data_IF_702349029970
#
_entry.id   IF_702349029970
#
_cell.length_a   1.000
_cell.length_b   1.000
_cell.length_c   1.000
_cell.angle_alpha   90.00
_cell.angle_beta   90.00
_cell.angle_gamma   90.00
#
_symmetry.space_group_name_H-M   'P 1'
#
loop_
_entity.id
_entity.type
_entity.pdbx_description
1 polymer ?
#
# COMPACT_ATOMS: atom_id res chain seq x y z
N UNK A 1 13.28 20.01 -15.43
CA UNK A 1 12.71 20.67 -14.48
C UNK A 1 10.95 20.49 -13.94
N UNK A 2 10.60 19.37 -14.96
CA UNK A 2 9.48 18.94 -14.84
C UNK A 2 9.32 17.51 -13.62
N UNK A 3 10.23 16.98 -13.60
CA UNK A 3 11.02 16.11 -12.85
C UNK A 3 10.82 16.45 -11.36
N UNK A 4 11.30 17.52 -10.92
CA UNK A 4 11.49 18.21 -9.28
C UNK A 4 9.88 18.63 -8.89
N UNK A 5 8.64 19.04 -9.91
CA UNK A 5 7.36 19.33 -10.24
C UNK A 5 6.85 18.35 -9.48
N UNK A 6 6.99 16.98 -10.19
CA UNK A 6 6.37 16.00 -9.98
C UNK A 6 6.65 15.15 -8.95
N UNK A 7 8.06 15.03 -9.26
CA UNK A 7 8.95 14.30 -7.63
C UNK A 7 8.93 14.64 -6.51
N UNK A 8 9.14 15.60 -6.23
CA UNK A 8 9.23 16.43 -5.14
C UNK A 8 7.59 16.16 -4.13
N UNK A 9 6.74 16.66 -4.50
CA UNK A 9 5.26 16.48 -3.89
C UNK A 9 5.11 14.67 -3.84
N UNK A 10 5.23 13.90 -4.93
CA UNK A 10 5.27 12.69 -4.66
C UNK A 10 6.11 12.05 -2.82
N UNK A 11 7.45 12.46 -3.36
CA UNK A 11 7.90 12.02 -2.09
C UNK A 11 7.71 12.33 -0.45
N UNK A 12 7.26 13.83 -0.66
CA UNK A 12 6.75 14.34 0.75
C UNK A 12 5.43 13.31 0.82
N UNK A 13 4.50 13.26 -0.19
CA UNK A 13 3.19 12.71 -0.01
C UNK A 13 3.37 11.35 0.31
N UNK A 14 4.10 10.16 0.02
CA UNK A 14 4.81 9.12 0.29
C UNK A 14 5.45 9.24 1.92
N UNK A 15 6.25 10.23 1.95
CA UNK A 15 6.52 10.36 3.74
C UNK A 15 5.83 10.47 4.45
N UNK A 16 4.90 11.52 3.99
CA UNK A 16 3.83 12.06 5.31
C UNK A 16 2.49 10.36 5.26
N UNK A 17 2.33 9.93 4.06
CA UNK A 17 1.81 9.13 4.10
C UNK A 17 2.20 7.91 5.27
N UNK A 18 3.31 7.23 4.84
CA UNK A 18 4.11 6.34 5.81
C UNK A 18 4.02 6.74 7.08
N UNK A 19 4.66 7.68 7.44
CA UNK A 19 4.29 8.40 8.82
C UNK A 19 3.02 8.49 9.48
N UNK A 20 2.14 8.71 8.88
CA UNK A 20 0.48 8.94 9.13
C UNK A 20 0.06 8.39 9.13
N UNK A 21 -0.16 6.76 8.32
CA UNK A 21 -0.54 5.75 8.01
C UNK A 21 0.24 4.52 9.11
N UNK A 22 1.36 5.04 9.60
CA UNK A 22 1.75 4.13 10.81
C UNK A 22 1.25 4.54 11.74
N UNK A 23 1.33 5.81 12.35
CA UNK A 23 0.75 6.34 13.80
C UNK A 23 -1.18 6.14 13.69
N UNK A 24 -1.34 6.24 12.69
CA UNK A 24 -2.63 5.63 12.61
C UNK A 24 -3.08 4.45 13.26
N UNK A 25 -2.57 3.61 12.30
CA UNK A 25 -2.08 2.17 12.55
C UNK A 25 -1.97 1.86 13.92
N UNK A 26 -0.60 2.27 14.47
CA UNK A 26 -0.42 1.71 15.91
C UNK A 26 -1.56 2.27 16.62
N UNK A 27 -2.23 3.38 16.82
CA UNK A 27 -3.40 3.78 17.43
C UNK A 27 -4.95 2.68 17.86
N UNK A 28 -5.27 2.35 15.98
CA UNK A 28 -5.95 1.49 15.57
C UNK A 28 -5.67 0.11 16.60
N UNK A 29 -4.65 -0.55 16.42
CA UNK A 29 -3.92 -1.73 16.99
C UNK A 29 -4.08 -1.67 18.31
N UNK A 30 -3.71 -0.01 19.27
CA UNK A 30 -4.64 -0.32 20.62
C UNK A 30 -5.69 -0.59 20.71
N UNK A 31 -6.34 -0.24 20.11
CA UNK A 31 -7.80 -0.45 20.36
C UNK A 31 -8.53 -1.83 19.62
N UNK A 32 -8.09 -2.19 18.85
CA UNK A 32 -8.18 -4.05 18.43
C UNK A 32 -7.28 -4.24 17.93
N UNK A 33 -7.11 -5.98 17.68
CA UNK A 33 -5.75 -6.60 17.48
C UNK A 33 -5.87 -6.25 16.21
N UNK A 34 -6.80 -6.31 15.39
CA UNK A 34 -6.68 -6.25 13.66
C UNK A 34 -6.63 -4.50 13.06
N UNK A 35 -6.31 -4.13 14.19
CA UNK A 35 -6.54 -2.39 14.01
C UNK A 35 -5.95 -1.77 12.56
N UNK A 36 -4.69 -2.56 12.66
CA UNK A 36 -3.32 -2.18 11.12
C UNK A 36 -4.28 -2.64 10.58
N UNK A 37 -4.54 -3.75 10.15
CA UNK A 37 -4.90 -4.29 8.74
C UNK A 37 -6.08 -3.21 8.19
N UNK A 38 -6.68 -2.41 9.07
CA UNK A 38 -8.05 -1.35 8.57
C UNK A 38 -7.05 -0.32 7.54
N UNK A 39 -5.90 -0.18 8.29
CA UNK A 39 -4.77 1.25 7.15
C UNK A 39 -4.38 0.51 6.23
N UNK A 40 -4.08 -0.97 5.80
CA UNK A 40 -4.09 -1.75 4.82
C UNK A 40 -4.70 -2.07 3.94
N UNK A 41 -6.21 -2.29 4.38
CA UNK A 41 -7.77 -2.06 3.39
C UNK A 41 -7.50 -0.05 2.53
N UNK A 42 -7.41 0.40 3.67
CA UNK A 42 -7.50 1.87 2.93
C UNK A 42 -6.26 1.72 1.77
N UNK A 43 -5.17 1.47 2.06
CA UNK A 43 -4.10 1.60 1.09
C UNK A 43 -4.57 0.63 0.29
N UNK A 44 -5.28 -0.06 0.55
CA UNK A 44 -5.42 -0.94 -1.11
C UNK A 44 -6.53 -0.21 -1.68
N UNK A 45 -7.52 0.68 -1.11
CA UNK A 45 -8.57 1.12 -1.54
C UNK A 45 -8.50 2.32 -2.46
N UNK A 46 -8.25 3.23 -0.94
CA UNK A 46 -8.02 4.62 -1.48
C UNK A 46 -7.64 5.35 -2.68
N UNK A 47 -6.23 4.22 -2.70
CA UNK A 47 -5.21 4.67 -4.38
C UNK A 47 -6.31 4.76 -5.66
N UNK A 48 -6.79 3.36 -5.56
CA UNK A 48 -7.50 3.09 -7.09
C UNK A 48 -8.87 4.09 -6.88
N UNK A 49 -9.31 4.85 -5.90
CA UNK A 49 -10.51 5.85 -5.99
C UNK A 49 -10.08 6.95 -6.25
N UNK A 50 -8.56 7.38 -5.84
CA UNK A 50 -8.20 8.71 -6.18
C UNK A 50 -7.49 8.72 -7.91
N UNK A 51 -7.06 7.60 -8.05
CA UNK A 51 -6.31 7.17 -9.88
C UNK A 51 -7.15 7.61 -10.67
N UNK A 52 -8.77 6.95 -10.23
CA UNK A 52 -9.86 7.23 -11.03
C UNK A 52 -10.13 8.83 -11.32
N UNK A 53 -10.57 9.30 -10.12
CA UNK A 53 -10.71 10.90 -9.63
C UNK A 53 -9.55 11.64 -10.35
N UNK A 54 -8.67 11.18 -10.44
CA UNK A 54 -7.33 11.62 -11.23
C UNK A 54 -7.54 12.00 -12.77
N UNK A 55 -8.00 11.00 -13.14
CA UNK A 55 -7.71 10.73 -14.64
C UNK A 55 -9.25 11.18 -15.39
N UNK A 56 -10.06 11.54 -14.46
CA UNK A 56 -11.60 12.27 -14.60
C UNK A 56 -11.71 13.50 -13.80
N UNK A 57 -10.48 14.39 -13.72
CA UNK A 57 -10.31 15.43 -13.46
C UNK A 57 -10.28 16.74 -14.87
N UNK A 58 -11.21 17.50 -14.15
CA UNK A 58 -11.48 18.93 -15.59
C UNK A 58 -10.28 19.73 -15.41
N UNK A 59 -9.29 19.70 -14.31
CA UNK A 59 -8.23 20.60 -14.35
C UNK A 59 -6.61 19.92 -14.18
N UNK A 60 -5.66 20.03 -14.13
CA UNK A 60 -4.50 20.04 -14.48
C UNK A 60 -3.83 19.83 -12.68
N UNK A 61 -4.64 21.31 -11.42
CA UNK A 61 -4.72 21.04 -10.06
C UNK A 61 -5.37 20.43 -9.68
N UNK A 62 -5.94 19.73 -10.06
CA UNK A 62 -7.19 18.19 -9.40
C UNK A 62 -6.43 17.15 -9.72
N UNK A 63 -5.85 16.97 -10.74
CA UNK A 63 -5.23 15.94 -11.43
C UNK A 63 -3.75 15.59 -10.57
N UNK A 64 -2.86 16.74 -10.49
CA UNK A 64 -2.00 16.99 -9.34
C UNK A 64 -2.26 16.53 -7.72
N UNK A 65 -3.77 17.16 -7.49
CA UNK A 65 -3.99 16.79 -6.07
C UNK A 65 -4.51 15.19 -5.71
N UNK A 66 -5.55 14.75 -6.43
CA UNK A 66 -5.36 13.53 -6.52
C UNK A 66 -4.52 12.28 -6.80
N UNK A 67 -3.44 12.65 -7.86
CA UNK A 67 -2.27 11.92 -7.46
C UNK A 67 -1.12 11.88 -6.54
N UNK A 68 -1.10 13.07 -5.61
CA UNK A 68 -0.76 13.22 -4.27
C UNK A 68 -1.21 12.32 -3.35
N UNK A 69 -2.63 12.40 -3.19
CA UNK A 69 -3.66 11.70 -2.71
C UNK A 69 -3.32 10.04 -2.53
N UNK A 70 -3.22 9.81 -3.83
CA UNK A 70 -2.98 8.17 -4.62
C UNK A 70 -1.91 7.78 -4.20
N UNK A 71 -0.40 8.87 -3.77
CA UNK A 71 0.46 8.19 -3.07
C UNK A 71 0.74 8.22 -1.72
N UNK A 72 0.19 9.15 -1.43
CA UNK A 72 0.16 9.36 0.34
C UNK A 72 -1.04 7.98 0.68
N UNK A 73 -2.33 7.60 0.25
CA UNK A 73 -2.97 6.63 0.68
C UNK A 73 -2.61 5.26 0.49
N UNK A 74 -1.62 4.96 -0.65
CA UNK A 74 -1.13 4.10 -1.11
C UNK A 74 0.51 3.08 0.05
N UNK A 75 0.92 4.57 0.25
CA UNK A 75 2.20 4.68 0.87
C UNK A 75 1.55 4.24 2.76
N UNK A 76 0.88 4.49 2.86
CA UNK A 76 0.31 4.24 4.31
C UNK A 76 0.27 2.90 4.52
N UNK A 77 -0.40 2.02 4.15
CA UNK A 77 -0.32 0.65 3.72
C UNK A 77 1.47 0.04 4.34
N UNK A 78 2.17 0.22 3.60
CA UNK A 78 3.78 0.14 3.74
C UNK A 78 4.33 0.05 5.37
N UNK A 79 4.05 0.95 5.87
CA UNK A 79 4.10 1.31 7.57
C UNK A 79 3.29 -0.13 8.33
N UNK A 80 2.09 -0.09 7.76
CA UNK A 80 1.21 -0.80 9.22
C UNK A 80 1.69 -1.84 8.35
N UNK A 81 1.78 -2.92 6.91
CA UNK A 81 2.16 -3.88 6.68
C UNK A 81 3.61 -4.37 7.22
N UNK A 82 4.48 -3.67 7.40
CA UNK A 82 6.12 -3.73 7.57
C UNK A 82 5.90 -4.27 9.49
N UNK A 83 4.83 -3.28 10.06
CA UNK A 83 4.95 -3.27 11.51
C UNK A 83 4.02 -4.55 11.77
N UNK A 84 3.38 -5.21 11.14
CA UNK A 84 2.49 -6.09 11.24
C UNK A 84 3.02 -7.61 11.22
N UNK A 85 3.97 -7.46 9.67
CA UNK A 85 4.55 -8.95 9.78
C UNK A 85 5.53 -9.30 10.61
N UNK A 86 6.13 -7.67 11.19
CA UNK A 86 7.26 -8.07 12.41
C UNK A 86 6.50 -8.46 13.96
N UNK A 87 5.09 -8.06 14.27
CA UNK A 87 4.27 -8.61 14.97
C UNK A 87 4.22 -10.10 15.12
N UNK A 88 4.21 -10.63 13.70
CA UNK A 88 3.69 -12.12 13.68
C UNK A 88 4.93 -13.16 13.77
N UNK A 89 6.19 -12.16 14.03
CA UNK A 89 7.36 -13.21 14.45
C UNK A 89 7.95 -13.22 15.54
N UNK A 90 8.75 -14.22 16.14
CA UNK A 90 9.90 -14.06 17.42
C UNK A 90 10.45 -12.61 16.83
N UNK A 91 10.75 -11.66 18.17
CA UNK A 91 11.96 -10.88 18.51
C UNK A 91 13.33 -11.83 17.55
N UNK A 92 13.74 -12.50 17.52
CA UNK A 92 14.86 -12.87 16.82
C UNK A 92 14.87 -12.59 15.22
N UNK A 93 13.47 -13.02 14.49
CA UNK A 93 13.19 -13.28 13.60
C UNK A 93 12.91 -12.20 12.66
N UNK A 94 12.65 -10.60 13.45
CA UNK A 94 12.13 -9.50 13.03
C UNK A 94 13.04 -9.47 11.83
N UNK A 95 14.11 -9.09 11.82
CA UNK A 95 15.01 -8.64 10.71
C UNK A 95 14.61 -9.49 9.51
N UNK A 96 14.67 -10.55 9.62
CA UNK A 96 14.37 -12.02 8.25
C UNK A 96 12.74 -11.65 7.69
N UNK A 97 12.05 -11.64 8.33
CA UNK A 97 10.32 -10.89 8.52
C UNK A 97 10.67 -10.07 7.26
N UNK A 98 11.17 -8.57 7.96
CA UNK A 98 11.33 -7.75 7.13
C UNK A 98 12.22 -7.35 6.05
N UNK A 99 13.36 -8.48 5.57
CA UNK A 99 13.96 -8.47 4.26
C UNK A 99 12.75 -9.09 3.55
N UNK A 100 12.13 -10.28 3.73
CA UNK A 100 11.23 -10.96 2.89
C UNK A 100 10.38 -10.08 2.33
N UNK A 101 9.78 -9.04 3.16
CA UNK A 101 8.63 -8.26 3.04
C UNK A 101 8.57 -7.68 2.26
N UNK A 102 9.72 -6.94 2.15
CA UNK A 102 10.59 -6.01 1.80
C UNK A 102 11.30 -6.68 -0.40
N UNK A 103 11.68 -7.65 0.36
CA UNK A 103 11.68 -8.24 -1.35
C UNK A 103 10.58 -8.51 -2.12
N UNK A 104 9.67 -8.93 -1.48
CA UNK A 104 8.15 -9.31 -1.90
C UNK A 104 7.40 -7.97 -2.45
N UNK A 105 7.67 -6.96 -1.88
CA UNK A 105 7.12 -6.01 -1.94
C UNK A 105 7.94 -5.53 -3.09
N UNK A 106 9.19 -5.04 -3.42
CA UNK A 106 9.91 -4.65 -4.56
C UNK A 106 10.02 -5.69 -5.61
N UNK A 107 9.93 -6.95 -5.41
CA UNK A 107 9.67 -7.67 -6.54
C UNK A 107 8.13 -7.77 -7.31
N UNK A 108 7.20 -7.47 -6.76
CA UNK A 108 5.96 -7.71 -7.04
C UNK A 108 5.69 -6.42 -7.44
N UNK A 109 5.46 -5.28 -6.53
CA UNK A 109 5.14 -3.90 -6.66
C UNK A 109 5.87 -3.39 -7.60
N UNK A 110 7.24 -3.18 -7.64
CA UNK A 110 7.71 -2.20 -8.19
C UNK A 110 8.87 -2.49 -9.72
N UNK A 111 9.16 -3.87 -9.69
CA UNK A 111 8.94 -4.92 -10.86
C UNK A 111 8.24 -5.14 -11.92
N UNK A 112 7.25 -6.17 -11.70
CA UNK A 112 5.74 -6.56 -12.07
C UNK A 112 4.65 -4.80 -12.76
N UNK A 113 4.38 -4.18 -11.68
CA UNK A 113 3.71 -2.98 -11.41
C UNK A 113 3.71 -2.19 -13.01
N UNK A 114 5.08 -1.62 -13.22
CA UNK A 114 5.24 -1.18 -14.08
C UNK A 114 5.80 -1.76 -15.42
N UNK A 115 6.09 -2.81 -15.22
CA UNK A 115 5.88 -3.79 -16.13
C UNK A 115 4.83 -4.35 -17.15
N UNK A 116 3.56 -4.13 -16.38
CA UNK A 116 2.01 -4.55 -16.75
C UNK A 116 1.76 -3.53 -17.73
N UNK A 117 1.50 -2.26 -16.70
CA UNK A 117 1.68 -0.66 -17.09
C UNK A 117 1.87 -0.71 -18.69
N UNK A 118 3.51 -0.84 -18.52
CA UNK A 118 4.28 -0.14 -19.69
C UNK A 118 3.50 -1.41 -20.86
N UNK A 119 3.31 -2.06 -20.60
CA UNK A 119 2.98 -3.81 -21.84
C UNK A 119 1.74 -3.54 -22.15
N UNK A 120 0.46 -3.12 -21.12
CA UNK A 120 -0.46 -2.25 -21.57
C UNK A 120 -0.85 -1.60 -22.53
N UNK A 121 0.27 -0.07 -21.60
CA UNK A 121 -0.14 0.36 -22.27
C UNK A 121 0.57 1.26 -24.15
N UNK A 122 1.52 0.26 -24.09
CA UNK A 122 2.10 -0.42 -25.81
C UNK A 122 0.84 -1.03 -26.89
N UNK A 123 0.06 -2.14 -25.95
CA UNK A 123 -0.62 -2.82 -26.60
C UNK A 123 -1.52 -2.00 -26.93
N UNK A 124 -2.47 -0.93 -25.79
CA UNK A 124 -3.43 -0.20 -26.57
C UNK A 124 -3.33 1.38 -27.21
N UNK A 125 -2.16 1.77 -27.34
CA UNK A 125 -1.93 3.05 -27.53
C UNK A 125 -2.55 4.40 -26.39
N UNK A 126 -2.23 3.88 -25.09
CA UNK A 126 -2.85 4.69 -24.45
C UNK A 126 -1.93 4.72 -23.24
N UNK A 127 -1.71 5.35 -22.29
CA UNK A 127 -0.85 5.34 -21.03
C UNK A 127 -1.90 5.27 -19.78
N UNK A 128 -3.03 5.79 -20.19
CA UNK A 128 -3.99 5.87 -19.31
C UNK A 128 -4.41 4.46 -19.42
N UNK A 129 -4.83 4.02 -20.20
CA UNK A 129 -5.43 2.57 -20.56
C UNK A 129 -4.49 1.23 -19.62
N UNK A 130 -3.15 2.01 -19.60
CA UNK A 130 -2.08 1.33 -18.82
C UNK A 130 -1.88 1.29 -17.77
N UNK A 131 -2.13 2.44 -17.02
CA UNK A 131 -2.17 3.20 -15.60
C UNK A 131 -3.35 2.32 -14.70
N UNK A 132 -4.64 2.42 -15.87
CA UNK A 132 -6.04 2.29 -15.16
C UNK A 132 -6.08 0.27 -15.31
N UNK A 133 -5.68 -0.36 -15.98
CA UNK A 133 -4.95 -1.63 -15.81
C UNK A 133 -4.79 -1.88 -14.23
N UNK A 134 -3.95 -1.78 -13.82
CA UNK A 134 -3.84 -1.51 -12.07
C UNK A 134 -5.05 -1.87 -11.23
N UNK A 135 -6.06 -1.20 -11.44
CA UNK A 135 -6.74 -0.96 -10.24
C UNK A 135 -7.43 -2.36 -9.96
N UNK A 136 -7.31 -3.59 -11.46
CA UNK A 136 -7.33 -4.81 -10.90
C UNK A 136 -6.67 -5.06 -9.62
N UNK A 137 -5.26 -4.83 -9.19
CA UNK A 137 -4.40 -4.92 -7.64
C UNK A 137 -5.69 -4.43 -7.07
N UNK A 138 -6.36 -3.80 -6.79
CA UNK A 138 -7.07 -3.17 -5.71
C UNK A 138 -7.80 -3.97 -4.95
N UNK A 139 -9.24 -5.04 -5.83
CA UNK A 139 -9.75 -5.90 -5.20
C UNK A 139 -8.87 -7.01 -4.87
N UNK A 140 -8.01 -7.13 -5.08
CA UNK A 140 -7.48 -8.72 -4.83
C UNK A 140 -6.37 -8.14 -3.67
N UNK A 141 -5.88 -6.87 -3.78
CA UNK A 141 -5.43 -6.70 -2.19
C UNK A 141 -5.99 -5.90 -0.99
N UNK A 142 -7.40 -6.11 -1.41
CA UNK A 142 -8.14 -5.70 -0.29
C UNK A 142 -9.19 -6.94 0.12
N UNK A 143 -9.19 -7.78 -0.79
CA UNK A 143 -9.58 -9.21 -0.33
C UNK A 143 -8.18 -10.30 0.50
N UNK A 144 -7.10 -10.24 -0.01
CA UNK A 144 -5.99 -10.15 1.18
C UNK A 144 -6.46 -9.65 2.20
N UNK A 145 -5.97 -8.64 2.56
CA UNK A 145 -6.62 -7.78 3.64
C UNK A 145 -7.27 -8.26 4.02
N UNK A 146 -8.85 -8.30 4.22
CA UNK A 146 -9.85 -8.95 4.31
C UNK A 146 -9.44 -10.37 4.80
N UNK A 147 -9.10 -11.13 4.04
CA UNK A 147 -8.89 -12.20 4.98
C UNK A 147 -7.33 -12.69 6.10
N UNK A 148 -6.84 -10.92 6.36
CA UNK A 148 -5.84 -10.98 6.77
C UNK A 148 -6.14 -10.52 8.19
N UNK A 149 -7.60 -9.85 8.39
CA UNK A 149 -8.35 -9.42 9.14
C UNK A 149 -8.73 -10.57 9.88
N UNK A 150 -9.34 -11.11 9.60
CA UNK A 150 -10.26 -12.58 10.14
C UNK A 150 -8.89 -13.13 10.63
N UNK A 151 -7.77 -13.73 9.75
CA UNK A 151 -6.86 -14.70 10.31
C UNK A 151 -5.57 -14.53 11.30
N UNK A 152 -6.06 -12.96 11.49
CA UNK A 152 -4.48 -12.46 12.30
C UNK A 152 -4.83 -12.58 13.78
N UNK A 153 -5.96 -12.61 14.50
CA UNK A 153 -6.53 -13.07 16.02
C UNK A 153 -5.72 -14.31 16.12
N UNK A 154 -6.09 -15.54 15.31
CA UNK A 154 -5.25 -16.69 15.35
C UNK A 154 -4.21 -16.83 15.25
N UNK A 155 -3.05 -16.40 14.05
CA UNK A 155 -2.16 -16.28 14.06
C UNK A 155 -1.06 -15.90 15.38
N UNK A 156 -1.46 -14.20 16.33
CA UNK A 156 -1.21 -13.77 17.16
C UNK A 156 -1.51 -15.16 18.69
N UNK A 157 -2.30 -15.86 18.64
CA UNK A 157 -2.90 -15.80 20.00
C UNK A 157 -1.50 -17.86 19.38
N UNK A 158 -1.74 -18.29 18.42
CA UNK A 158 -0.76 -19.20 18.28
C UNK A 158 1.06 -18.86 18.38
N UNK A 159 1.76 -17.41 17.97
CA UNK A 159 2.41 -17.32 18.14
C UNK A 159 2.86 -16.98 19.77
N UNK A 160 1.91 -16.56 20.88
CA UNK A 160 1.82 -16.43 22.32
C UNK A 160 2.03 -17.95 22.50
N UNK A 161 1.70 -19.32 21.81
CA UNK A 161 1.70 -20.20 22.47
C UNK A 161 3.36 -20.89 22.38
N UNK A 162 3.85 -20.34 21.44
CA UNK A 162 5.34 -20.68 21.12
C UNK A 162 6.25 -19.73 21.73
N UNK A 163 6.16 -18.95 22.75
CA UNK A 163 7.05 -17.93 23.58
C UNK A 163 7.02 -18.59 24.97
N UNK A 164 5.89 -19.31 24.90
CA UNK A 164 5.87 -20.36 26.38
C UNK A 164 6.62 -21.53 26.51
#
# INVERSE_FOLDING_TARGET
>A
EVGLWVGLPAAIAGFIGVTMGGRIADALRRRHVSGRIAVILFGAIAPALFIVAAFTASSAGLFFLFNVLTIASGSSALGAAAATTQDLVLPRMRGTATAIFFVGTTLLGLAIGPYMAGRISSLSGSLATGILSLLVTAPVGALVALLAWRLLPAAEARKAAWAE
#
